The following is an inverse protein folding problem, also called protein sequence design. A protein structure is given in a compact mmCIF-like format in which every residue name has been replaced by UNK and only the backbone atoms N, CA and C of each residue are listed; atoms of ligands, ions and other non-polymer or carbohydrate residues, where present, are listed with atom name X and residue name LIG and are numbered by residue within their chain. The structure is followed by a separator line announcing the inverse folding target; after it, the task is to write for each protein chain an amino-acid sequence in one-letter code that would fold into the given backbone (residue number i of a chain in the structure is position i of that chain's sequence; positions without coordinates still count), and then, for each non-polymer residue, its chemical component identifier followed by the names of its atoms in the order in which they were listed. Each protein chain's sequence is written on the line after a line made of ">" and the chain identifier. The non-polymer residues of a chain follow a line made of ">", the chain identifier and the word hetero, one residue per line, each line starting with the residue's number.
data_IF_571887924754
#
_entry.id   IF_571887924754
#
_cell.length_a   1.000
_cell.length_b   1.000
_cell.length_c   1.000
_cell.angle_alpha   90.00
_cell.angle_beta   90.00
_cell.angle_gamma   90.00
#
_symmetry.space_group_name_H-M   'P 1'
#
loop_
_entity.id
_entity.type
_entity.pdbx_description
1 polymer ?
#
# COMPACT_ATOMS: atom_id res chain seq x y z
N UNK A 1 -6.34 -4.01 15.08
CA UNK A 1 -5.97 -2.77 14.13
C UNK A 1 -4.67 -2.75 12.74
N UNK A 2 -4.35 -3.87 13.10
CA UNK A 2 -3.29 -4.25 11.84
C UNK A 2 -4.00 -4.69 10.52
N UNK A 3 -5.09 -5.82 11.21
CA UNK A 3 -5.78 -6.43 9.99
C UNK A 3 -6.78 -5.95 8.90
N UNK A 4 -6.54 -4.45 9.08
CA UNK A 4 -7.84 -4.11 8.64
C UNK A 4 -7.29 -3.49 7.06
N UNK A 5 -8.27 -3.67 5.89
CA UNK A 5 -8.04 -3.36 4.94
C UNK A 5 -7.47 -1.58 5.03
N UNK A 6 -7.80 -1.08 6.11
CA UNK A 6 -6.97 0.28 5.38
C UNK A 6 -5.24 0.21 5.95
N UNK A 7 -4.81 -0.72 6.72
CA UNK A 7 -3.34 -0.58 6.76
C UNK A 7 -2.63 -1.36 5.37
N UNK A 8 -3.26 -2.38 5.09
CA UNK A 8 -3.04 -2.15 3.55
C UNK A 8 -2.87 -1.85 2.76
N UNK A 9 -3.96 -0.32 3.00
CA UNK A 9 -3.71 0.87 1.95
C UNK A 9 -2.66 1.59 2.37
N UNK A 10 -1.92 1.75 3.63
CA UNK A 10 -1.44 2.67 4.85
C UNK A 10 0.22 1.96 4.04
N UNK A 11 0.24 0.39 4.18
CA UNK A 11 1.52 0.05 3.03
C UNK A 11 1.64 -0.20 1.69
N UNK A 12 0.46 0.22 0.94
CA UNK A 12 -0.40 0.21 -0.36
C UNK A 12 0.11 1.05 -1.49
N UNK A 13 1.57 1.05 -1.68
CA UNK A 13 2.27 1.79 -3.17
C UNK A 13 3.12 1.31 -3.29
N UNK A 14 3.31 -0.25 -3.64
CA UNK A 14 4.58 -0.98 -4.25
C UNK A 14 3.61 -1.40 -5.18
N UNK A 15 4.69 -1.05 -6.11
CA UNK A 15 4.53 -1.16 -8.02
C UNK A 15 4.18 -2.59 -7.75
N UNK A 16 4.24 -3.47 -7.68
CA UNK A 16 3.28 -5.14 -7.75
C UNK A 16 1.55 -4.71 -7.05
N UNK A 17 1.14 -3.95 -6.33
CA UNK A 17 -0.05 -3.18 -6.06
C UNK A 17 -1.05 -2.95 -7.38
N UNK A 18 -0.06 -1.51 -7.61
CA UNK A 18 -0.23 -0.55 -8.36
C UNK A 18 -0.45 -1.33 -10.11
N UNK A 19 0.03 -2.10 -10.35
CA UNK A 19 0.43 -3.16 -11.70
C UNK A 19 -0.73 -4.27 -11.30
N UNK A 20 -1.18 -4.77 -10.25
CA UNK A 20 -2.47 -5.35 -10.19
C UNK A 20 -3.49 -4.60 -10.30
N UNK A 21 -3.82 -3.24 -10.10
CA UNK A 21 -5.14 -2.43 -9.76
C UNK A 21 -5.00 -2.07 -11.65
N UNK A 22 -4.41 -1.71 -12.32
CA UNK A 22 -3.84 -1.53 -13.84
C UNK A 22 -4.82 -2.85 -14.32
N UNK A 23 -4.22 -3.49 -14.50
CA UNK A 23 -4.64 -5.29 -14.75
C UNK A 23 -5.97 -5.31 -14.56
N UNK A 24 -6.72 -5.28 -13.22
CA UNK A 24 -8.12 -5.29 -12.65
C UNK A 24 -8.36 -4.22 -13.34
N UNK A 25 -8.64 -3.24 -13.75
CA UNK A 25 -9.13 -2.13 -14.55
C UNK A 25 -9.36 -2.21 -16.19
N UNK A 26 -7.69 -3.10 -16.62
CA UNK A 26 -7.99 -3.48 -18.19
C UNK A 26 -8.85 -4.58 -18.18
N UNK A 27 -9.10 -5.56 -17.28
CA UNK A 27 -10.18 -6.41 -17.80
C UNK A 27 -11.39 -5.95 -17.47
N UNK A 28 -11.66 -4.99 -16.39
CA UNK A 28 -12.83 -4.46 -16.49
C UNK A 28 -13.86 -3.66 -17.50
N UNK A 29 -12.85 -2.77 -18.21
CA UNK A 29 -12.83 -2.36 -19.42
C UNK A 29 -13.28 -3.30 -20.85
N UNK A 30 -12.26 -3.91 -20.80
CA UNK A 30 -12.36 -5.21 -21.94
C UNK A 30 -13.71 -5.72 -21.87
N UNK A 31 -14.06 -6.37 -20.38
CA UNK A 31 -15.80 -7.38 -20.28
C UNK A 31 -16.58 -6.25 -21.01
N UNK A 32 -16.40 -4.68 -20.26
CA UNK A 32 -17.28 -4.10 -20.24
C UNK A 32 -17.78 -3.49 -22.19
N UNK A 33 -16.49 -3.44 -22.62
CA UNK A 33 -16.41 -3.76 -24.40
C UNK A 33 -17.68 -4.68 -24.77
N UNK A 34 -16.90 -5.88 -24.48
CA UNK A 34 -17.61 -7.22 -24.94
C UNK A 34 -18.88 -7.34 -25.39
N UNK A 35 -19.33 -6.74 -23.60
CA UNK A 35 -20.61 -6.51 -23.46
C UNK A 35 -21.39 -6.08 -24.44
N UNK A 36 -20.69 -4.54 -24.43
CA UNK A 36 -21.29 -4.15 -25.25
C UNK A 36 -21.54 -4.36 -27.01
N UNK A 37 -20.68 -4.75 -27.36
CA UNK A 37 -20.46 -6.10 -28.74
C UNK A 37 -21.44 -6.30 -29.08
N UNK A 38 -21.43 -7.45 -28.03
CA UNK A 38 -22.69 -8.46 -27.88
C UNK A 38 -23.94 -8.23 -27.53
N UNK A 39 -24.41 -6.76 -27.21
CA UNK A 39 -25.49 -6.29 -27.21
C UNK A 39 -26.04 -5.23 -28.59
N UNK A 40 -24.80 -4.68 -28.93
CA UNK A 40 -24.80 -4.43 -30.71
C UNK A 40 -25.37 -5.31 -31.66
N UNK A 41 -24.70 -6.62 -31.12
CA UNK A 41 -24.93 -7.52 -32.11
C UNK A 41 -26.58 -8.47 -32.01
N UNK A 42 -26.93 -8.51 -30.48
CA UNK A 42 -28.11 -9.02 -30.55
C UNK A 42 -29.16 -8.20 -30.47
N UNK A 43 -29.23 -6.81 -31.04
CA UNK A 43 -30.15 -6.16 -31.47
C UNK A 43 -30.45 -6.02 -32.85
N UNK A 44 -29.24 -6.21 -33.67
CA UNK A 44 -29.18 -6.77 -34.65
C UNK A 44 -29.73 -7.48 -35.20
N UNK A 45 -30.33 -8.46 -34.40
CA UNK A 45 -30.79 -10.06 -34.78
C UNK A 45 -32.57 -9.95 -34.47
N UNK A 46 -33.34 -8.88 -33.53
CA UNK A 46 -34.44 -8.83 -33.21
C UNK A 46 -35.07 -7.87 -33.88
N UNK A 47 -34.17 -7.18 -35.00
CA UNK A 47 -34.79 -5.95 -35.82
C UNK A 47 -35.12 -6.46 -37.52
N UNK A 48 -34.91 -7.74 -37.92
CA UNK A 48 -34.86 -8.12 -39.06
C UNK A 48 -36.21 -9.50 -39.59
N UNK A 49 -37.65 -8.53 -39.07
CA UNK A 49 -38.74 -8.84 -39.92
C UNK A 49 -39.73 -8.31 -40.74
N UNK A 50 -39.20 -6.59 -40.77
CA UNK A 50 -39.87 -6.40 -41.70
C UNK A 50 -39.68 -4.37 -41.70
N UNK A 51 -38.27 -4.43 -43.17
CA UNK A 51 -38.56 -3.69 -44.20
C UNK A 51 -37.47 -3.51 -44.62
N UNK A 52 -37.00 -4.14 -45.80
CA UNK A 52 -36.45 -4.17 -47.56
C UNK A 52 -35.71 -2.81 -47.43
N UNK A 53 -34.15 -2.85 -47.79
CA UNK A 53 -33.57 -1.75 -48.81
C UNK A 53 -33.02 -0.72 -48.02
N UNK A 54 -31.52 -0.92 -47.80
CA UNK A 54 -30.38 -0.05 -48.71
C UNK A 54 -29.37 -0.18 -47.77
N UNK A 55 -28.13 -0.73 -49.06
CA UNK A 55 -27.27 -1.07 -48.41
C UNK A 55 -25.82 -0.32 -47.76
N UNK A 56 -25.50 -0.56 -47.12
CA UNK A 56 -24.07 -0.11 -46.71
C UNK A 56 -23.02 -0.45 -47.18
N UNK A 57 -22.62 0.19 -48.57
CA UNK A 57 -21.72 0.08 -49.18
C UNK A 57 -20.27 0.30 -48.55
N UNK A 58 -19.44 -0.45 -48.21
CA UNK A 58 -18.29 -0.54 -47.55
C UNK A 58 -16.83 0.22 -48.96
N UNK A 59 -17.15 1.07 -48.88
CA UNK A 59 -15.90 2.39 -49.87
C UNK A 59 -14.66 2.23 -49.15
N UNK A 60 -13.98 1.24 -49.96
CA UNK A 60 -12.33 0.97 -49.52
C UNK A 60 -12.12 2.61 -51.27
N UNK A 61 -11.17 3.57 -50.73
CA UNK A 61 -10.51 4.37 -51.39
C UNK A 61 -9.51 4.15 -52.75
N UNK A 62 -10.11 3.91 -53.66
CA UNK A 62 -9.11 4.30 -54.85
C UNK A 62 -9.59 5.66 -55.52
N UNK A 63 -8.86 6.27 -56.32
CA UNK A 63 -8.66 7.26 -56.82
C UNK A 63 -8.86 7.63 -58.46
N UNK A 64 -9.89 7.79 -58.97
CA UNK A 64 -9.69 8.33 -60.08
C UNK A 64 -10.86 9.39 -60.24
N UNK A 65 -10.02 10.28 -61.39
CA UNK A 65 -10.54 11.57 -62.39
C UNK A 65 -11.72 12.13 -62.67
N UNK A 66 -12.57 13.03 -62.76
CA UNK A 66 -13.89 13.56 -63.32
C UNK A 66 -13.99 13.78 -64.74
N UNK A 67 -14.52 13.50 -65.36
CA UNK A 67 -14.73 13.25 -67.03
C UNK A 67 -16.11 14.25 -66.85
N UNK A 68 -16.12 15.42 -67.32
CA UNK A 68 -17.29 16.64 -67.58
C UNK A 68 -18.22 15.98 -68.47
N UNK A 69 -19.89 15.67 -67.96
CA UNK A 69 -20.79 16.28 -69.09
C UNK A 69 -22.19 16.90 -68.03
N UNK A 70 -22.23 18.31 -68.64
CA UNK A 70 -23.56 18.87 -68.07
C UNK A 70 -24.86 18.42 -68.25
N UNK A 71 -25.79 18.69 -67.38
CA UNK A 71 -27.09 19.09 -67.91
C UNK A 71 -27.90 19.95 -66.77
N UNK A 72 -28.42 20.15 -67.36
CA UNK A 72 -29.32 21.77 -66.59
C UNK A 72 -30.70 21.81 -65.96
N UNK A 73 -31.05 21.13 -64.63
CA UNK A 73 -32.07 21.69 -64.11
C UNK A 73 -32.56 22.03 -62.93
N UNK A 74 -32.36 23.53 -62.76
CA UNK A 74 -32.80 24.31 -61.08
C UNK A 74 -33.81 24.09 -60.39
N UNK A 75 -34.23 23.22 -59.86
CA UNK A 75 -35.32 23.68 -58.67
C UNK A 75 -34.49 23.65 -56.98
N UNK A 76 -35.00 24.21 -56.45
CA UNK A 76 -34.55 24.59 -54.89
C UNK A 76 -34.60 23.34 -54.13
N UNK A 77 -33.53 22.75 -54.11
CA UNK A 77 -33.50 21.69 -53.04
C UNK A 77 -32.21 22.28 -52.11
N UNK A 78 -32.88 21.93 -50.49
CA UNK A 78 -32.07 21.86 -49.36
C UNK A 78 -30.69 21.67 -49.53
N UNK A 79 -30.01 22.57 -49.34
CA UNK A 79 -27.96 21.70 -49.82
C UNK A 79 -28.35 20.65 -48.65
N UNK A 80 -27.77 19.47 -49.43
CA UNK A 80 -27.49 18.22 -49.48
C UNK A 80 -26.07 18.59 -48.19
N UNK A 81 -26.47 18.15 -47.07
CA UNK A 81 -25.97 18.13 -45.73
C UNK A 81 -24.95 16.82 -46.09
N UNK A 82 -23.54 17.14 -46.77
CA UNK A 82 -22.95 16.48 -46.83
C UNK A 82 -22.76 15.37 -45.79
N UNK A 83 -22.44 13.62 -45.95
CA UNK A 83 -22.79 12.45 -45.42
C UNK A 83 -22.45 12.61 -43.64
N UNK A 84 -21.48 13.25 -43.72
CA UNK A 84 -20.14 14.04 -42.59
C UNK A 84 -21.01 14.98 -41.52
N UNK A 85 -21.49 15.64 -42.49
CA UNK A 85 -22.14 16.40 -40.93
C UNK A 85 -23.60 15.93 -40.48
N UNK A 86 -23.99 14.96 -40.19
CA UNK A 86 -25.13 14.13 -39.74
C UNK A 86 -24.73 14.14 -38.05
N UNK A 87 -25.44 14.64 -37.44
CA UNK A 87 -25.29 14.93 -35.72
C UNK A 87 -25.36 13.37 -35.56
N UNK A 88 -24.04 13.40 -34.77
CA UNK A 88 -24.15 11.65 -33.70
C UNK A 88 -23.28 11.83 -32.51
N UNK A 89 -23.46 10.91 -31.43
CA UNK A 89 -23.11 11.42 -30.16
C UNK A 89 -23.74 11.92 -29.10
N UNK A 90 -24.68 12.54 -29.38
CA UNK A 90 -25.29 13.30 -28.63
C UNK A 90 -26.17 12.67 -27.43
N UNK A 91 -25.71 13.01 -26.34
CA UNK A 91 -26.07 12.03 -24.62
C UNK A 91 -27.97 12.56 -23.81
N UNK A 92 -27.42 14.39 -24.68
CA UNK A 92 -28.97 14.91 -24.09
C UNK A 92 -28.75 16.81 -24.64
N UNK A 93 -30.05 17.21 -24.39
CA UNK A 93 -30.20 18.52 -24.95
C UNK A 93 -29.79 19.33 -24.17
N UNK A 94 -28.58 20.33 -24.14
CA UNK A 94 -28.77 21.60 -23.08
C UNK A 94 -29.85 21.94 -23.07
N UNK A 95 -29.90 22.29 -21.27
CA UNK A 95 -31.16 23.10 -20.52
C UNK A 95 -31.60 24.64 -21.31
N UNK A 96 -30.22 25.20 -21.32
CA UNK A 96 -30.29 26.49 -21.67
C UNK A 96 -29.84 26.75 -22.54
N UNK A 97 -28.56 26.38 -23.39
CA UNK A 97 -27.89 27.12 -24.25
C UNK A 97 -28.00 26.67 -26.02
N UNK A 98 -27.90 27.68 -26.65
CA UNK A 98 -27.53 27.35 -28.15
C UNK A 98 -26.51 27.43 -28.67
N UNK A 99 -26.39 27.20 -30.18
CA UNK A 99 -25.09 27.52 -30.64
C UNK A 99 -25.61 29.11 -31.39
N UNK A 100 -24.28 29.56 -30.96
CA UNK A 100 -24.09 30.97 -31.19
C UNK A 100 -24.37 31.70 -32.82
N UNK A 101 -24.24 30.47 -33.80
CA UNK A 101 -24.02 31.12 -35.26
C UNK A 101 -25.59 30.68 -35.66
N UNK A 102 -26.09 29.50 -35.17
CA UNK A 102 -27.28 28.76 -35.95
C UNK A 102 -28.73 29.23 -35.15
N UNK A 103 -28.51 29.46 -34.02
CA UNK A 103 -29.47 29.27 -32.74
C UNK A 103 -30.48 28.14 -32.61
N UNK A 104 -29.56 26.95 -32.75
CA UNK A 104 -30.38 25.96 -33.19
C UNK A 104 -29.69 25.08 -31.04
N UNK A 105 -30.43 24.32 -30.35
CA UNK A 105 -30.31 23.99 -29.31
C UNK A 105 -28.70 23.51 -29.35
N UNK A 106 -27.75 23.66 -28.35
CA UNK A 106 -26.37 23.02 -27.97
C UNK A 106 -26.87 21.64 -27.29
N UNK A 107 -26.35 21.06 -27.82
CA UNK A 107 -26.57 19.32 -27.54
C UNK A 107 -24.88 18.96 -26.70
N UNK A 108 -25.37 18.42 -25.51
CA UNK A 108 -24.33 17.31 -24.69
C UNK A 108 -23.55 16.43 -25.56
N UNK A 109 -22.27 16.66 -25.84
CA UNK A 109 -21.44 14.83 -26.32
C UNK A 109 -21.76 14.24 -25.96
N UNK A 110 -21.61 12.98 -26.12
CA UNK A 110 -20.81 11.90 -25.34
C UNK A 110 -19.46 11.87 -25.38
N UNK A 111 -18.96 12.09 -24.38
CA UNK A 111 -16.83 11.97 -24.91
C UNK A 111 -16.65 10.61 -24.02
N UNK A 112 -15.32 10.03 -24.17
CA UNK A 112 -14.88 9.36 -23.43
C UNK A 112 -14.40 9.39 -22.49
N UNK A 113 -14.36 8.35 -21.39
CA UNK A 113 -14.04 8.13 -19.89
C UNK A 113 -12.45 8.99 -20.14
N UNK A 114 -12.33 9.46 -19.11
CA UNK A 114 -10.71 10.03 -18.57
C UNK A 114 -9.84 8.38 -18.53
N UNK A 115 -8.59 8.60 -19.00
CA UNK A 115 -7.92 7.76 -18.58
C UNK A 115 -7.05 7.60 -17.33
N UNK A 116 -7.79 6.26 -16.66
CA UNK A 116 -6.55 5.90 -15.62
C UNK A 116 -5.47 5.92 -15.60
N UNK A 117 -5.09 6.59 -14.52
CA UNK A 117 -3.46 6.76 -14.27
C UNK A 117 -3.18 5.83 -13.07
N UNK A 118 -2.20 5.30 -12.82
CA UNK A 118 -1.36 4.67 -11.35
C UNK A 118 -0.75 5.73 -11.05
N UNK A 119 -0.66 5.89 -9.61
CA UNK A 119 -0.09 7.34 -9.09
C UNK A 119 1.51 7.30 -9.13
N UNK A 120 2.46 5.81 -9.41
CA UNK A 120 3.62 6.05 -10.77
C UNK A 120 3.40 6.20 -11.52
N UNK A 121 2.70 6.48 -12.63
CA UNK A 121 2.16 7.19 -13.68
C UNK A 121 2.45 8.66 -13.55
N UNK A 122 0.92 8.81 -12.53
CA UNK A 122 1.30 10.41 -12.09
C UNK A 122 2.16 11.24 -11.57
N UNK A 123 3.00 10.41 -10.89
CA UNK A 123 4.51 11.17 -10.67
C UNK A 123 5.55 11.21 -11.70
N UNK A 124 5.52 10.11 -12.76
CA UNK A 124 6.33 10.34 -13.82
C UNK A 124 6.09 11.40 -14.59
N UNK A 125 4.51 11.69 -14.78
CA UNK A 125 3.91 12.56 -15.95
C UNK A 125 4.22 14.17 -15.38
N UNK A 126 3.96 13.98 -13.70
CA UNK A 126 4.74 15.17 -13.22
C UNK A 126 5.69 15.53 -13.41
N UNK A 127 7.04 14.56 -12.89
CA UNK A 127 8.22 14.90 -13.19
C UNK A 127 9.20 14.71 -14.68
N UNK A 128 8.58 14.46 -16.01
CA UNK A 128 8.11 15.07 -17.31
C UNK A 128 7.68 16.09 -17.12
N UNK A 129 7.14 16.90 -16.91
CA UNK A 129 6.53 18.31 -16.83
C UNK A 129 7.48 19.36 -15.66
N UNK A 130 8.06 18.72 -15.22
CA UNK A 130 8.90 19.51 -14.18
C UNK A 130 10.42 19.68 -15.41
N UNK A 131 10.71 18.60 -15.69
CA UNK A 131 11.82 18.71 -16.58
C UNK A 131 11.37 19.55 -18.17
N UNK A 132 10.61 19.84 -18.52
CA UNK A 132 10.23 20.42 -19.48
C UNK A 132 9.75 21.82 -18.93
N UNK A 133 10.97 22.58 -19.56
CA UNK A 133 11.33 23.69 -19.04
C UNK A 133 10.06 24.79 -19.24
N UNK A 134 9.92 25.79 -18.99
CA UNK A 134 9.61 27.12 -19.77
C UNK A 134 9.63 27.40 -21.16
N UNK A 135 10.64 27.13 -21.76
CA UNK A 135 10.41 27.48 -23.35
C UNK A 135 9.20 27.43 -23.87
N UNK A 136 9.42 28.25 -24.98
CA UNK A 136 8.33 28.36 -26.20
C UNK A 136 7.78 26.80 -26.81
N UNK A 137 9.07 25.63 -26.95
CA UNK A 137 8.77 24.41 -27.67
C UNK A 137 8.65 23.54 -26.24
N UNK A 138 9.15 23.99 -25.44
CA UNK A 138 8.35 23.02 -24.05
C UNK A 138 6.95 23.47 -23.48
N UNK A 139 6.44 24.81 -23.89
CA UNK A 139 5.27 24.88 -23.49
C UNK A 139 4.22 24.31 -24.71
N UNK A 140 4.71 24.59 -25.76
CA UNK A 140 4.08 23.38 -27.17
C UNK A 140 4.15 21.84 -26.68
N UNK A 141 5.49 21.58 -25.99
CA UNK A 141 5.10 20.09 -26.03
C UNK A 141 4.08 19.54 -24.95
N UNK A 142 4.41 20.21 -23.67
CA UNK A 142 3.39 20.12 -22.81
C UNK A 142 1.99 20.29 -23.05
N UNK A 143 1.90 21.24 -23.80
CA UNK A 143 0.45 21.28 -24.58
C UNK A 143 -0.35 20.43 -25.31
N UNK A 144 0.64 19.45 -26.18
CA UNK A 144 0.12 18.06 -27.21
C UNK A 144 0.45 16.94 -26.02
N UNK A 145 1.08 17.08 -25.11
CA UNK A 145 0.94 16.16 -24.16
C UNK A 145 -0.41 15.34 -23.40
N UNK A 146 -0.90 17.14 -22.92
CA UNK A 146 -1.84 17.37 -22.32
C UNK A 146 -3.70 17.41 -23.62
N UNK A 147 -3.20 17.31 -24.94
CA UNK A 147 -4.16 17.90 -25.82
C UNK A 147 -4.96 16.32 -25.98
N UNK A 148 -4.52 15.27 -25.50
CA UNK A 148 -5.22 14.08 -26.06
C UNK A 148 -6.94 13.78 -25.72
N UNK A 149 -6.94 13.92 -24.78
CA UNK A 149 -8.61 14.32 -23.87
C UNK A 149 -9.67 15.25 -24.60
N UNK A 150 -8.33 16.80 -24.70
CA UNK A 150 -9.28 17.78 -25.21
C UNK A 150 -9.62 17.84 -26.47
N UNK A 151 -8.60 17.21 -26.99
CA UNK A 151 -9.01 16.63 -29.05
C UNK A 151 -10.17 16.00 -28.86
N UNK A 152 -10.12 14.71 -28.09
CA UNK A 152 -11.20 14.14 -27.88
C UNK A 152 -12.50 14.78 -27.96
N UNK A 153 -12.85 15.51 -26.52
CA UNK A 153 -13.65 16.51 -26.67
C UNK A 153 -13.91 17.27 -27.52
N UNK A 154 -13.36 17.61 -28.27
CA UNK A 154 -13.71 18.38 -29.23
C UNK A 154 -14.07 17.94 -30.25
N UNK A 155 -13.05 17.27 -30.50
CA UNK A 155 -14.08 15.90 -32.04
C UNK A 155 -15.68 15.93 -31.82
N UNK A 156 -15.77 15.58 -30.26
CA UNK A 156 -16.74 14.44 -29.50
C UNK A 156 -17.99 16.09 -29.77
N UNK A 157 -17.54 17.19 -29.22
CA UNK A 157 -18.98 18.28 -29.21
C UNK A 157 -18.98 18.46 -30.70
N UNK A 158 -17.71 18.30 -31.45
CA UNK A 158 -18.44 18.81 -33.07
C UNK A 158 -19.21 18.02 -33.79
N UNK A 159 -18.82 16.30 -33.52
CA UNK A 159 -20.02 15.31 -33.66
C UNK A 159 -21.46 16.02 -33.49
N UNK A 160 -21.19 16.10 -32.08
CA UNK A 160 -23.03 16.46 -31.37
C UNK A 160 -23.61 17.41 -32.29
N UNK A 161 -23.09 18.58 -32.60
CA UNK A 161 -23.08 19.81 -32.71
C UNK A 161 -22.49 20.59 -33.98
N UNK A 162 -23.36 20.11 -35.54
CA UNK A 162 -22.37 20.61 -36.90
C UNK A 162 -23.11 21.99 -36.58
N UNK A 163 -21.44 22.28 -37.01
CA UNK A 163 -21.83 24.20 -37.36
C UNK A 163 -21.24 25.23 -35.81
N UNK A 164 -21.06 24.41 -34.84
CA UNK A 164 -20.94 24.68 -33.47
C UNK A 164 -19.07 25.72 -33.45
N UNK A 165 -19.12 26.56 -32.89
CA UNK A 165 -17.75 27.51 -33.08
C UNK A 165 -17.30 27.04 -31.28
N UNK A 166 -15.96 27.35 -31.57
CA UNK A 166 -15.28 27.53 -30.41
C UNK A 166 -15.47 28.30 -29.54
N UNK A 167 -16.26 29.42 -29.30
CA UNK A 167 -17.18 30.08 -28.30
C UNK A 167 -18.32 28.92 -27.87
N UNK A 168 -18.81 28.10 -28.52
CA UNK A 168 -19.89 27.01 -28.24
C UNK A 168 -19.09 26.08 -27.40
N UNK A 169 -18.27 25.40 -27.69
CA UNK A 169 -16.98 24.38 -27.04
C UNK A 169 -16.67 24.95 -25.69
N UNK A 170 -16.37 26.50 -25.74
CA UNK A 170 -15.66 27.29 -24.15
C UNK A 170 -17.00 27.43 -23.35
N UNK A 171 -18.25 27.74 -23.99
CA UNK A 171 -19.28 28.15 -23.08
C UNK A 171 -19.73 26.73 -22.27
N UNK A 172 -19.53 25.05 -22.61
CA UNK A 172 -19.88 24.10 -22.24
C UNK A 172 -18.89 23.80 -21.87
N UNK A 173 -17.73 23.18 -22.29
CA UNK A 173 -16.39 22.69 -21.71
C UNK A 173 -15.69 23.45 -20.25
N UNK A 174 -15.46 24.65 -20.41
CA UNK A 174 -14.48 25.67 -19.81
C UNK A 174 -15.68 27.34 -19.39
N UNK A 175 -16.72 27.18 -18.70
CA UNK A 175 -17.62 27.90 -18.73
C UNK A 175 -17.03 29.29 -17.98
N UNK A 176 -16.17 29.25 -16.66
CA UNK A 176 -14.95 30.28 -16.18
C UNK A 176 -13.98 30.76 -17.29
N UNK A 177 -14.21 30.17 -18.36
CA UNK A 177 -13.11 30.97 -19.76
C UNK A 177 -14.40 32.23 -21.01
N UNK A 178 -15.48 32.21 -20.46
CA UNK A 178 -16.56 32.90 -21.41
C UNK A 178 -16.85 33.69 -20.44
N UNK A 179 -16.33 35.01 -20.70
CA UNK A 179 -16.98 36.42 -20.18
C UNK A 179 -18.83 36.75 -20.77
N UNK A 180 -19.41 36.63 -19.80
CA UNK A 180 -20.85 37.15 -20.00
C UNK A 180 -21.02 38.60 -20.05
N UNK A 181 -21.74 39.19 -21.21
CA UNK A 181 -22.17 40.58 -21.08
C UNK A 181 -22.96 41.05 -20.82
N UNK A 182 -24.14 42.09 -20.15
CA UNK A 182 -25.28 42.44 -20.02
C UNK A 182 -26.42 42.11 -21.08
N UNK A 183 -25.75 42.15 -22.42
CA UNK A 183 -26.72 42.37 -23.80
C UNK A 183 -26.99 40.78 -24.07
N UNK A 184 -28.56 40.88 -24.57
CA UNK A 184 -29.41 39.84 -24.90
C UNK A 184 -28.71 39.09 -26.60
N UNK A 185 -28.18 38.35 -26.87
CA UNK A 185 -28.38 37.90 -28.09
C UNK A 185 -29.27 37.85 -28.50
N UNK A 186 -29.16 37.75 -30.46
CA UNK A 186 -30.43 37.85 -30.88
C UNK A 186 -31.45 36.62 -31.09
N UNK A 187 -31.15 35.26 -29.98
CA UNK A 187 -32.05 33.78 -30.03
C UNK A 187 -32.08 33.82 -28.34
N UNK A 188 -32.33 35.35 -27.22
CA UNK A 188 -32.64 35.34 -26.22
C UNK A 188 -31.25 34.55 -25.35
N UNK A 189 -30.24 34.83 -25.74
CA UNK A 189 -29.26 34.31 -24.19
C UNK A 189 -28.01 35.68 -24.29
N UNK A 190 -27.76 35.61 -23.17
CA UNK A 190 -26.56 36.73 -22.54
C UNK A 190 -25.26 36.16 -23.69
N UNK A 191 -24.90 37.52 -24.44
CA UNK A 191 -23.66 37.72 -25.09
C UNK A 191 -22.70 37.71 -24.36
N UNK A 192 -21.42 37.51 -24.87
CA UNK A 192 -19.98 37.21 -24.39
C UNK A 192 -18.92 37.04 -25.00
N UNK A 193 -18.15 36.47 -24.59
CA UNK A 193 -16.73 36.98 -25.50
C UNK A 193 -15.62 35.84 -24.85
N UNK A 194 -14.88 35.20 -25.15
CA UNK A 194 -13.73 34.77 -24.78
C UNK A 194 -12.91 35.29 -23.58
N UNK A 195 -12.25 35.00 -22.78
CA UNK A 195 -11.29 35.09 -21.63
C UNK A 195 -10.48 35.76 -22.23
N UNK A 196 -9.18 36.60 -22.04
CA UNK A 196 -8.14 37.18 -22.19
C UNK A 196 -6.96 35.77 -22.56
N UNK A 197 -6.79 34.97 -21.80
CA UNK A 197 -6.14 33.71 -21.52
C UNK A 197 -6.83 32.96 -22.67
N UNK A 198 -7.72 32.92 -23.33
CA UNK A 198 -8.28 32.07 -24.56
C UNK A 198 -8.25 33.19 -25.91
N UNK A 199 -7.33 34.32 -25.92
CA UNK A 199 -7.11 35.28 -26.80
C UNK A 199 -5.89 35.37 -26.93
N UNK A 200 -5.26 34.67 -26.29
CA UNK A 200 -3.46 34.54 -26.61
C UNK A 200 -3.05 34.19 -27.96
N UNK A 201 -2.20 35.27 -28.87
CA UNK A 201 -1.87 34.38 -30.10
C UNK A 201 -1.00 33.05 -30.32
N UNK A 202 -1.83 32.35 -31.29
CA UNK A 202 -1.37 30.51 -30.83
C UNK A 202 -2.04 30.27 -29.77
N UNK A 203 -3.41 30.21 -29.58
CA UNK A 203 -3.73 29.16 -28.34
C UNK A 203 -3.71 27.69 -28.59
N UNK A 204 -3.12 26.81 -28.03
CA UNK A 204 -3.12 25.63 -27.88
C UNK A 204 -4.57 25.27 -28.21
N UNK A 205 -5.80 25.83 -27.70
CA UNK A 205 -7.28 25.51 -27.71
C UNK A 205 -7.88 25.49 -29.05
N UNK A 206 -7.80 27.12 -29.52
CA UNK A 206 -7.70 27.63 -30.93
C UNK A 206 -7.01 26.17 -32.25
N UNK A 207 -5.61 25.86 -31.73
CA UNK A 207 -5.48 25.04 -32.64
C UNK A 207 -6.04 24.07 -32.82
N UNK A 208 -6.08 23.18 -31.72
CA UNK A 208 -6.97 21.59 -31.59
C UNK A 208 -7.77 22.02 -32.02
N UNK A 209 -8.70 22.77 -31.80
CA UNK A 209 -10.14 23.17 -32.20
C UNK A 209 -10.20 22.91 -34.10
N UNK A 210 -9.05 23.76 -34.39
CA UNK A 210 -9.24 23.88 -36.18
C UNK A 210 -8.99 22.47 -36.40
N UNK A 211 -8.01 21.86 -35.47
CA UNK A 211 -7.20 20.43 -36.35
C UNK A 211 -8.64 19.14 -35.90
N UNK A 212 -9.58 19.40 -34.88
CA UNK A 212 -10.65 18.61 -34.40
C UNK A 212 -11.52 18.42 -35.75
N UNK A 213 -11.63 16.74 -35.88
CA UNK A 213 -12.60 16.75 -36.83
C UNK A 213 -14.21 16.14 -36.28
N UNK A 214 -15.52 16.20 -36.70
CA UNK A 214 -17.23 16.05 -36.13
C UNK A 214 -16.84 14.55 -35.89
N UNK A 215 -16.07 13.46 -35.14
CA UNK A 215 -15.98 12.18 -34.83
C UNK A 215 -16.82 12.17 -33.25
N UNK A 216 -18.01 11.03 -33.26
CA UNK A 216 -17.90 10.57 -32.06
C UNK A 216 -17.39 9.99 -31.65
N UNK A 217 -17.83 9.83 -29.95
CA UNK A 217 -16.53 8.98 -28.55
C UNK A 217 -16.32 7.75 -29.08
N UNK A 218 -17.52 7.24 -29.74
CA UNK A 218 -17.23 5.43 -30.12
C UNK A 218 -16.76 5.15 -31.80
N UNK A 219 -16.54 6.08 -32.65
CA UNK A 219 -15.46 6.16 -34.11
C UNK A 219 -14.11 6.68 -33.59
N UNK A 220 -13.77 7.58 -32.72
CA UNK A 220 -12.51 8.23 -32.00
C UNK A 220 -11.39 7.13 -31.63
N UNK A 221 -10.66 7.45 -31.56
CA UNK A 221 -9.29 6.65 -31.52
C UNK A 221 -9.27 6.84 -30.05
N UNK A 222 -9.19 5.07 -29.44
CA UNK A 222 -9.21 5.02 -27.70
C UNK A 222 -8.26 6.14 -26.77
N UNK A 223 -8.40 7.15 -25.68
CA UNK A 223 -7.82 7.60 -25.11
C UNK A 223 -7.19 6.32 -24.18
N UNK A 224 -7.45 5.56 -23.52
CA UNK A 224 -7.37 3.94 -23.22
C UNK A 224 -7.23 3.37 -23.89
N UNK A 225 -5.54 1.70 -23.68
CA UNK A 225 -6.01 1.05 -24.54
C UNK A 225 -5.57 -0.09 -23.63
N UNK A 226 -6.73 -0.81 -23.19
CA UNK A 226 -6.96 -1.85 -22.34
C UNK A 226 -5.99 -2.56 -22.52
N UNK A 227 -5.53 -3.18 -24.03
CA UNK A 227 -5.11 -4.55 -24.28
C UNK A 227 -3.59 -3.94 -24.12
N UNK A 228 -3.07 -2.49 -24.80
CA UNK A 228 -1.52 -2.15 -24.73
C UNK A 228 -1.48 -2.04 -23.19
N UNK A 229 -2.24 -1.73 -22.49
CA UNK A 229 -1.73 -1.40 -20.91
C UNK A 229 -1.36 -2.61 -20.18
N UNK A 230 -2.19 -3.42 -20.42
CA UNK A 230 -2.27 -4.50 -20.04
C UNK A 230 -1.08 -5.66 -20.27
N UNK A 231 -0.93 -5.59 -21.54
CA UNK A 231 0.83 -5.74 -22.30
C UNK A 231 1.68 -5.51 -21.61
N UNK A 232 1.83 -4.56 -21.63
CA UNK A 232 2.71 -3.49 -21.13
C UNK A 232 2.94 -3.84 -19.09
N UNK A 233 1.91 -3.90 -18.59
CA UNK A 233 1.88 -4.53 -17.34
C UNK A 233 2.35 -6.11 -17.20
N UNK A 234 2.38 -6.97 -17.96
CA UNK A 234 2.79 -8.29 -18.23
C UNK A 234 4.06 -8.59 -18.65
N UNK A 235 4.47 -8.00 -19.99
CA UNK A 235 5.92 -7.69 -20.52
C UNK A 235 6.44 -7.31 -19.17
N UNK A 236 6.24 -6.04 -18.02
CA UNK A 236 6.94 -5.82 -16.90
C UNK A 236 7.03 -7.06 -16.20
N UNK A 237 6.17 -7.54 -15.60
CA UNK A 237 6.26 -8.67 -14.79
C UNK A 237 7.18 -10.33 -15.36
N UNK A 238 7.03 -10.09 -16.49
CA UNK A 238 7.71 -11.65 -17.74
C UNK A 238 9.19 -11.31 -17.51
N UNK A 239 9.50 -9.77 -17.97
CA UNK A 239 11.34 -8.89 -17.72
C UNK A 239 11.88 -8.94 -16.41
N UNK A 240 11.41 -9.62 -15.49
CA UNK A 240 11.69 -9.43 -14.28
C UNK A 240 12.71 -10.39 -13.90
N UNK A 241 13.83 -10.35 -13.21
CA UNK A 241 14.51 -11.38 -12.76
C UNK A 241 14.03 -12.17 -11.47
N UNK A 242 14.25 -13.30 -10.88
CA UNK A 242 14.08 -13.47 -9.51
C UNK A 242 14.59 -12.98 -8.49
N UNK A 243 15.88 -11.80 -8.25
CA UNK A 243 16.12 -10.88 -7.48
C UNK A 243 15.35 -9.94 -7.33
N UNK A 244 14.53 -9.50 -8.24
CA UNK A 244 13.55 -7.79 -8.92
C UNK A 244 12.41 -8.62 -8.43
N UNK A 245 11.98 -9.78 -8.76
CA UNK A 245 10.87 -10.39 -7.95
C UNK A 245 10.37 -10.52 -6.90
N UNK A 246 11.69 -10.97 -6.10
CA UNK A 246 12.08 -10.91 -4.66
C UNK A 246 11.99 -9.66 -4.00
N UNK A 247 12.30 -8.08 -4.74
CA UNK A 247 12.43 -7.09 -3.99
C UNK A 247 10.73 -6.71 -4.72
N UNK A 248 10.02 -6.97 -5.39
CA UNK A 248 8.49 -6.57 -5.62
C UNK A 248 7.87 -7.26 -4.44
N UNK A 249 7.67 -8.52 -3.82
CA UNK A 249 7.30 -9.24 -3.00
C UNK A 249 7.43 -9.07 -1.64
N UNK A 250 8.93 -8.16 -1.02
CA UNK A 250 9.25 -7.57 0.07
C UNK A 250 8.61 -6.81 1.02
N UNK A 251 7.71 -5.58 0.66
CA UNK A 251 6.63 -5.21 1.35
C UNK A 251 5.64 -6.01 1.53
N UNK A 252 5.07 -6.53 0.67
CA UNK A 252 4.10 -7.75 1.03
C UNK A 252 4.68 -8.90 2.65
N UNK A 253 5.59 -9.33 2.22
CA UNK A 253 6.36 -10.70 3.16
C UNK A 253 6.48 -10.13 4.61
N UNK A 254 7.37 -8.78 4.09
CA UNK A 254 7.55 -8.14 5.49
C UNK A 254 6.28 -7.62 6.09
N UNK A 255 5.40 -7.12 5.28
CA UNK A 255 3.82 -6.67 6.20
C UNK A 255 3.15 -7.99 6.65
N UNK A 256 3.45 -9.11 5.86
CA UNK A 256 2.67 -10.44 6.40
C UNK A 256 3.40 -11.05 7.37
N UNK A 257 5.02 -11.00 7.74
CA UNK A 257 5.43 -11.72 9.05
C UNK A 257 5.38 -10.51 10.16
N UNK A 258 4.92 -8.79 10.19
CA UNK A 258 4.80 -8.07 10.82
C UNK A 258 3.39 -8.22 11.78
N UNK A 259 2.21 -8.56 10.71
CA UNK A 259 1.05 -8.86 10.77
C UNK A 259 1.10 -10.15 11.79
N UNK A 260 1.52 -11.70 11.33
CA UNK A 260 1.38 -12.54 12.18
C UNK A 260 2.41 -12.17 13.27
N UNK A 261 3.44 -11.50 13.80
CA UNK A 261 3.89 -11.17 15.20
C UNK A 261 2.85 -10.38 15.93
N UNK A 262 1.92 -9.48 15.15
CA UNK A 262 1.29 -8.69 16.25
C UNK A 262 -0.01 -9.47 16.70
N UNK A 263 -0.47 -10.45 15.69
CA UNK A 263 -1.40 -11.66 16.30
C UNK A 263 -0.81 -12.05 17.58
N UNK A 264 0.15 -12.70 17.60
CA UNK A 264 0.67 -12.83 19.24
C UNK A 264 0.22 -12.13 20.13
N UNK A 265 -1.05 -12.62 20.98
CA UNK A 265 -1.35 -12.44 22.34
C UNK A 265 -0.17 -12.97 23.38
N UNK A 266 0.25 -12.28 23.72
CA UNK A 266 1.64 -12.15 25.13
C UNK A 266 1.41 -11.08 25.91
N UNK A 267 0.82 -11.68 27.37
CA UNK A 267 0.84 -10.63 28.19
C UNK A 267 1.78 -10.21 28.98
N UNK A 268 2.89 -11.05 28.83
CA UNK A 268 4.46 -9.97 29.06
C UNK A 268 5.16 -9.33 28.24
N UNK A 269 4.52 -9.29 27.42
CA UNK A 269 4.95 -8.11 26.20
C UNK A 269 3.48 -7.10 25.74
N UNK A 270 3.42 -6.39 26.60
CA UNK A 270 2.41 -5.77 27.08
C UNK A 270 2.37 -4.18 25.10
N UNK A 271 3.71 -3.63 24.86
CA UNK A 271 4.02 -3.20 24.14
C UNK A 271 4.09 -3.81 22.74
N UNK A 272 3.77 -4.74 22.72
CA UNK A 272 4.29 -5.68 21.30
C UNK A 272 3.62 -4.66 20.37
N UNK A 273 2.59 -4.63 20.22
CA UNK A 273 1.22 -4.06 19.05
C UNK A 273 1.95 -2.37 18.73
N UNK A 274 2.31 -2.00 20.03
CA UNK A 274 2.58 -0.14 19.69
C UNK A 274 4.69 -0.38 19.18
N UNK A 275 5.68 -1.51 19.57
CA UNK A 275 6.38 -1.57 18.76
C UNK A 275 6.15 -2.07 17.27
N UNK A 276 5.30 -2.77 16.97
CA UNK A 276 4.66 -3.84 15.35
C UNK A 276 4.28 -2.32 14.59
N UNK A 277 3.46 -1.32 15.64
CA UNK A 277 3.22 -0.18 14.76
C UNK A 277 4.32 0.84 14.37
N UNK A 278 5.03 0.53 15.03
CA UNK A 278 6.22 1.82 14.38
C UNK A 278 7.30 1.48 13.43
N UNK A 279 7.33 -0.55 13.40
CA UNK A 279 7.97 -1.08 12.67
C UNK A 279 6.93 -0.65 11.28
N UNK A 280 5.85 -0.60 11.64
CA UNK A 280 4.92 -0.57 10.25
C UNK A 280 4.95 0.93 9.79
N UNK A 281 5.20 2.37 10.27
CA UNK A 281 5.58 3.03 10.00
C UNK A 281 6.96 3.11 9.24
N UNK A 282 7.91 2.44 9.89
CA UNK A 282 9.31 2.53 8.90
C UNK A 282 9.16 1.67 7.88
N UNK A 283 8.40 0.92 7.98
CA UNK A 283 7.73 0.28 6.13
C UNK A 283 7.28 0.63 5.71
N UNK A 284 6.04 1.36 5.87
CA UNK A 284 5.46 2.30 4.64
C UNK A 284 6.37 3.66 4.20
N UNK A 285 7.67 3.96 5.02
CA UNK A 285 8.66 5.27 4.30
C UNK A 285 9.89 4.47 3.75
N UNK A 286 9.60 2.79 3.33
CA UNK A 286 10.43 2.38 2.94
C UNK A 286 9.90 1.58 1.35
N UNK A 287 8.69 1.26 1.86
CA UNK A 287 7.87 0.97 0.26
C UNK A 287 7.59 1.41 -0.37
N UNK A 288 7.71 3.29 -0.73
CA UNK A 288 7.53 3.77 -1.60
C UNK A 288 8.12 3.59 -3.14
N UNK A 289 7.23 4.06 -4.18
CA UNK A 289 6.96 3.10 -5.38
C UNK A 289 8.45 3.27 -6.23
N UNK A 290 8.62 4.35 -6.18
CA UNK A 290 10.00 4.07 -7.08
C UNK A 290 11.40 3.79 -6.51
N UNK A 291 11.52 3.71 -5.46
CA UNK A 291 12.96 3.06 -4.83
C UNK A 291 13.02 2.55 -3.90
N UNK A 292 12.63 1.07 -3.25
CA UNK A 292 12.72 0.21 -2.37
C UNK A 292 13.76 1.36 -2.10
N UNK A 293 13.87 1.31 -0.21
CA UNK A 293 15.16 1.36 0.88
C UNK A 293 15.36 0.53 1.15
N UNK A 294 16.68 -0.57 0.35
CA UNK A 294 16.95 -1.91 1.12
C UNK A 294 17.61 -1.70 2.51
N UNK A 295 18.35 -0.61 2.89
CA UNK A 295 19.00 -0.91 4.12
C UNK A 295 18.23 -0.65 4.96
N UNK A 296 16.73 0.20 4.81
CA UNK A 296 15.87 0.85 6.01
C UNK A 296 14.93 -1.10 6.46
N UNK A 297 14.93 -1.98 5.18
CA UNK A 297 14.32 -2.98 5.29
C UNK A 297 15.25 -4.34 6.11
N UNK A 298 16.75 -4.03 5.98
CA UNK A 298 17.47 -4.46 6.61
C UNK A 298 17.60 -4.28 8.45
N UNK A 299 17.05 -2.86 8.81
CA UNK A 299 16.77 -2.49 9.80
C UNK A 299 15.70 -3.29 10.72
N UNK A 300 14.11 -3.06 9.66
CA UNK A 300 12.91 -3.60 10.07
C UNK A 300 13.11 -5.54 10.33
N UNK A 301 14.35 -6.11 9.79
CA UNK A 301 14.13 -7.20 9.88
C UNK A 301 14.72 -7.46 11.12
N UNK A 302 16.21 -6.61 11.67
CA UNK A 302 16.72 -6.88 13.14
C UNK A 302 15.78 -6.64 14.05
N UNK A 303 14.70 -5.74 13.94
CA UNK A 303 13.80 -5.53 14.70
C UNK A 303 12.78 -6.57 14.71
N UNK A 304 11.89 -7.66 13.70
CA UNK A 304 11.35 -8.24 13.92
C UNK A 304 12.00 -9.39 14.36
N UNK A 305 13.32 -9.60 13.93
CA UNK A 305 13.62 -10.83 14.60
C UNK A 305 14.17 -10.48 15.79
N UNK A 306 14.51 -9.49 16.86
CA UNK A 306 14.41 -9.29 17.95
C UNK A 306 13.18 -9.62 18.56
N UNK A 307 12.39 -8.95 18.63
CA UNK A 307 10.93 -9.06 18.48
C UNK A 307 10.38 -10.77 18.76
N UNK A 308 10.61 -11.18 17.48
CA UNK A 308 10.31 -13.03 17.37
C UNK A 308 10.90 -13.71 18.94
N UNK A 309 12.18 -13.64 18.69
CA UNK A 309 13.11 -13.82 20.01
C UNK A 309 12.56 -13.93 21.21
N UNK A 310 11.99 -12.41 21.16
CA UNK A 310 11.49 -12.37 22.72
C UNK A 310 10.10 -12.72 22.98
N UNK A 311 9.48 -13.28 21.85
CA UNK A 311 8.03 -13.84 21.85
C UNK A 311 8.25 -15.68 21.76
N UNK A 312 9.17 -15.93 21.09
CA UNK A 312 9.38 -17.09 21.22
C UNK A 312 10.47 -18.09 22.39
N UNK A 313 11.15 -16.67 23.46
CA UNK A 313 11.66 -16.86 24.69
C UNK A 313 10.22 -17.03 25.83
N UNK A 314 9.48 -16.27 25.27
CA UNK A 314 8.46 -15.77 26.60
C UNK A 314 7.32 -17.48 26.37
N UNK A 315 6.78 -17.82 25.00
CA UNK A 315 6.47 -18.66 25.10
C UNK A 315 6.64 -20.08 25.65
N UNK A 316 8.31 -20.60 25.20
CA UNK A 316 8.91 -21.43 26.02
C UNK A 316 8.91 -21.04 27.37
N UNK A 317 8.97 -20.21 27.87
CA UNK A 317 9.27 -20.25 29.40
C UNK A 317 7.42 -20.59 30.12
N UNK A 318 6.47 -20.09 29.09
CA UNK A 318 5.33 -20.34 29.83
C UNK A 318 5.08 -22.02 29.67
N UNK A 319 5.75 -22.59 28.30
CA UNK A 319 5.12 -23.91 28.41
C UNK A 319 5.95 -24.75 28.93
N UNK A 320 7.03 -24.02 29.63
CA UNK A 320 8.03 -24.55 30.56
C UNK A 320 7.53 -24.81 32.23
N UNK A 321 7.25 -23.42 32.58
CA UNK A 321 7.04 -23.36 33.92
C UNK A 321 5.48 -22.99 34.60
N UNK A 322 4.84 -22.89 33.21
CA UNK A 322 3.26 -21.90 33.40
C UNK A 322 2.21 -23.16 34.04
N UNK A 323 2.63 -24.67 33.50
CA UNK A 323 1.56 -25.50 33.77
C UNK A 323 -0.20 -25.30 32.90
N UNK A 324 -0.71 -25.62 34.23
CA UNK A 324 -2.15 -25.18 33.77
C UNK A 324 -2.74 -24.00 34.24
N UNK A 325 -1.69 -22.73 35.00
CA UNK A 325 -2.40 -21.58 35.53
C UNK A 325 -1.70 -20.51 35.15
N UNK A 326 -2.34 -19.81 34.09
CA UNK A 326 -1.61 -18.23 33.61
C UNK A 326 -2.28 -17.61 34.51
N UNK A 327 -1.97 -17.52 35.96
CA UNK A 327 -2.06 -16.55 37.01
C UNK A 327 -1.26 -15.42 36.54
N UNK A 328 -1.61 -14.12 36.85
CA UNK A 328 -1.34 -12.88 37.05
C UNK A 328 0.27 -12.94 37.58
N UNK A 329 0.50 -13.67 38.52
CA UNK A 329 1.35 -13.79 39.51
C UNK A 329 2.77 -14.14 38.48
N UNK A 330 1.92 -15.49 37.90
CA UNK A 330 2.97 -16.11 36.73
C UNK A 330 3.42 -15.27 35.98
N UNK A 331 2.62 -14.35 35.23
CA UNK A 331 2.84 -13.33 34.00
C UNK A 331 3.92 -12.44 34.64
N UNK A 332 3.85 -12.03 36.08
CA UNK A 332 4.72 -11.26 36.83
C UNK A 332 6.14 -11.28 37.30
N UNK A 333 6.17 -13.20 37.06
CA UNK A 333 7.45 -13.51 37.28
C UNK A 333 8.03 -13.46 36.28
N UNK A 334 7.37 -14.15 35.20
CA UNK A 334 7.78 -14.03 33.47
C UNK A 334 8.68 -13.06 33.14
N UNK A 335 8.23 -11.66 33.52
CA UNK A 335 8.43 -10.50 32.87
C UNK A 335 9.28 -10.10 33.43
N UNK A 336 9.85 -10.27 35.02
CA UNK A 336 11.09 -10.46 35.82
C UNK A 336 12.26 -11.24 35.40
N UNK A 337 11.66 -12.65 34.90
CA UNK A 337 12.82 -13.48 34.39
C UNK A 337 13.38 -13.25 33.07
N UNK A 338 12.42 -12.59 32.06
CA UNK A 338 13.28 -11.60 31.07
C UNK A 338 14.15 -11.09 30.96
N UNK A 339 13.75 -9.66 32.17
CA UNK A 339 14.64 -8.48 32.63
C UNK A 339 15.39 -9.06 33.06
N UNK A 340 15.91 -9.79 33.41
CA UNK A 340 17.42 -10.26 33.92
C UNK A 340 17.82 -9.85 35.42
N UNK A 341 18.12 -10.32 36.06
CA UNK A 341 19.68 -10.61 37.13
C UNK A 341 19.27 -11.58 38.19
N UNK A 342 18.33 -11.83 39.10
CA UNK A 342 17.85 -12.67 40.27
C UNK A 342 16.39 -12.50 40.62
N UNK A 343 15.35 -13.55 40.42
CA UNK A 343 14.61 -13.67 40.47
C UNK A 343 13.67 -14.66 41.78
N UNK A 344 13.23 -13.95 42.12
CA UNK A 344 12.70 -14.88 43.50
C UNK A 344 11.42 -15.63 42.99
N UNK A 345 11.43 -17.63 43.16
CA UNK A 345 10.74 -18.11 42.43
C UNK A 345 9.25 -18.13 43.81
N UNK A 346 8.20 -17.89 43.53
CA UNK A 346 7.25 -17.97 44.25
C UNK A 346 6.60 -19.02 44.78
N UNK A 347 6.87 -19.09 46.23
CA UNK A 347 6.82 -20.18 47.13
C UNK A 347 7.80 -21.21 47.30
N UNK A 348 9.14 -20.91 47.06
CA UNK A 348 10.25 -21.46 46.45
C UNK A 348 10.50 -23.15 46.00
N UNK A 349 10.94 -23.88 46.65
CA UNK A 349 11.23 -24.93 46.51
C UNK A 349 9.81 -26.00 46.63
N UNK A 350 8.99 -25.42 47.34
CA UNK A 350 7.62 -26.22 47.22
C UNK A 350 6.82 -25.55 46.51
N UNK A 351 6.70 -24.80 45.78
CA UNK A 351 5.70 -24.19 44.85
C UNK A 351 5.69 -24.91 43.40
N UNK A 352 5.02 -24.74 42.53
CA UNK A 352 4.43 -25.56 41.76
C UNK A 352 6.23 -25.13 40.39
N UNK A 353 6.11 -24.05 40.36
CA UNK A 353 7.45 -23.56 39.76
C UNK A 353 8.45 -23.89 39.87
N UNK A 354 9.10 -23.70 41.19
CA UNK A 354 9.51 -24.59 41.91
C UNK A 354 9.89 -26.25 41.84
N UNK A 355 9.15 -26.85 42.18
CA UNK A 355 9.40 -27.93 41.32
C UNK A 355 9.44 -28.43 40.14
N UNK A 356 8.78 -27.70 38.91
CA UNK A 356 9.03 -27.85 38.18
C UNK A 356 10.84 -27.77 37.37
N UNK A 357 11.19 -26.66 37.82
CA UNK A 357 12.50 -26.07 37.74
C UNK A 357 13.72 -27.40 38.57
N UNK A 358 12.90 -27.73 39.43
CA UNK A 358 13.81 -28.71 40.18
C UNK A 358 13.83 -29.86 39.20
N UNK A 359 12.70 -30.42 38.67
CA UNK A 359 12.61 -31.57 37.94
C UNK A 359 13.76 -31.36 36.46
N UNK A 360 12.98 -30.69 35.84
CA UNK A 360 13.97 -29.93 34.46
C UNK A 360 15.45 -30.08 35.20
N UNK A 361 15.96 -29.63 36.10
CA UNK A 361 17.38 -29.68 36.25
C UNK A 361 18.06 -30.80 36.63
N UNK A 362 17.18 -31.49 36.97
CA UNK A 362 17.45 -33.41 37.58
C UNK A 362 17.32 -34.13 35.94
N UNK A 363 16.41 -34.03 35.12
CA UNK A 363 16.13 -34.06 33.70
C UNK A 363 17.12 -34.11 33.17
N UNK A 364 17.58 -32.80 33.06
CA UNK A 364 19.17 -32.45 32.55
C UNK A 364 20.15 -33.22 32.86
N UNK A 365 20.91 -32.93 34.25
CA UNK A 365 21.60 -34.45 35.03
C UNK A 365 21.46 -35.54 34.41
N UNK A 366 20.62 -36.30 34.11
CA UNK A 366 20.40 -37.30 33.92
C UNK A 366 20.48 -37.87 32.38
N UNK A 367 19.70 -36.93 31.57
CA UNK A 367 20.65 -36.78 30.31
C UNK A 367 22.03 -36.38 30.02
N UNK A 368 22.83 -35.72 30.47
CA UNK A 368 24.16 -35.53 30.93
C UNK A 368 24.54 -36.69 31.12
N UNK A 369 24.46 -37.55 32.07
CA UNK A 369 25.27 -38.77 32.64
C UNK A 369 25.01 -40.03 31.32
N UNK A 370 24.09 -39.84 30.83
CA UNK A 370 23.63 -41.20 29.78
C UNK A 370 24.51 -40.87 28.83
N UNK A 371 24.37 -39.76 27.96
CA UNK A 371 25.49 -39.79 26.88
C UNK A 371 26.46 -40.00 27.17
N UNK A 372 27.61 -40.12 27.93
CA UNK A 372 28.92 -40.43 28.02
C UNK A 372 28.89 -42.22 27.78
N UNK A 373 27.49 -42.91 28.17
CA UNK A 373 27.72 -44.48 28.92
C UNK A 373 27.07 -45.41 28.04
N UNK A 374 27.26 -45.44 26.50
CA UNK A 374 27.07 -46.25 25.86
C UNK A 374 27.55 -47.73 26.10
N UNK A 375 28.38 -48.06 27.76
CA UNK A 375 28.48 -49.18 27.88
C UNK A 375 28.15 -49.38 29.11
N UNK A 376 26.91 -50.04 29.65
CA UNK A 376 27.02 -50.91 30.95
C UNK A 376 25.49 -51.64 31.07
N UNK A 377 25.13 -52.80 31.49
CA UNK A 377 24.27 -53.46 31.23
C UNK A 377 22.87 -52.90 32.00
N UNK A 378 21.69 -53.37 31.42
CA UNK A 378 20.44 -53.39 32.25
C UNK A 378 20.34 -54.10 32.96
N UNK A 379 20.68 -54.44 33.93
CA UNK A 379 20.58 -55.34 34.70
C UNK A 379 21.14 -54.79 36.06
N UNK A 380 20.07 -53.81 37.13
CA UNK A 380 20.83 -52.98 38.64
C UNK A 380 20.53 -51.80 38.03
N UNK A 381 19.29 -50.98 39.00
CA UNK A 381 19.14 -50.18 39.68
C UNK A 381 17.62 -50.17 39.96
N UNK A 382 17.14 -50.55 41.03
CA UNK A 382 15.84 -50.74 41.69
C UNK A 382 16.26 -49.46 42.84
N UNK A 383 17.49 -48.87 43.03
CA UNK A 383 18.20 -48.46 44.28
C UNK A 383 18.38 -47.01 43.88
N UNK A 384 18.21 -46.49 42.54
CA UNK A 384 19.33 -45.34 41.97
C UNK A 384 18.66 -43.80 42.14
N UNK A 385 17.78 -43.70 42.61
CA UNK A 385 17.09 -42.63 42.71
C UNK A 385 17.60 -41.51 43.36
N UNK A 386 18.53 -42.00 44.57
CA UNK A 386 19.11 -40.77 45.60
C UNK A 386 20.40 -40.22 45.05
N UNK A 387 21.08 -41.14 43.72
CA UNK A 387 21.90 -40.39 43.84
C UNK A 387 22.14 -39.47 42.40
N UNK A 388 20.85 -39.09 41.91
CA UNK A 388 20.86 -37.14 41.28
C UNK A 388 20.84 -36.33 42.43
N UNK A 389 21.69 -35.58 42.27
CA UNK A 389 21.62 -34.48 42.89
C UNK A 389 20.15 -33.71 41.90
N UNK A 390 19.14 -32.91 42.74
CA UNK A 390 18.12 -31.94 42.00
C UNK A 390 18.98 -30.76 41.20
N UNK A 391 19.63 -30.29 41.84
CA UNK A 391 20.47 -29.21 41.07
C UNK A 391 22.13 -29.38 41.00
N UNK A 392 23.03 -28.66 40.25
CA UNK A 392 24.48 -28.98 40.41
C UNK A 392 25.20 -28.60 41.25
N UNK A 393 26.72 -28.54 41.90
CA UNK A 393 27.14 -27.91 43.08
C UNK A 393 27.09 -26.47 42.47
N UNK A 394 27.00 -25.75 43.67
CA UNK A 394 26.67 -24.45 44.18
C UNK A 394 28.09 -23.53 43.66
N UNK A 395 27.96 -22.80 42.53
CA UNK A 395 28.56 -21.78 42.39
C UNK A 395 29.63 -20.71 43.25
N UNK A 396 28.63 -20.66 44.01
CA UNK A 396 28.59 -19.90 45.16
C UNK A 396 28.09 -20.30 46.41
N UNK A 397 28.79 -19.41 47.82
CA UNK A 397 27.59 -20.14 49.12
C UNK A 397 28.05 -18.92 49.96
N UNK A 398 26.46 -18.27 50.23
CA UNK A 398 26.62 -16.98 50.93
C UNK A 398 26.23 -17.08 52.11
N UNK A 399 26.90 -16.16 53.21
CA UNK A 399 26.42 -16.28 54.28
C UNK A 399 26.59 -14.95 55.18
N UNK A 400 25.49 -14.62 55.90
CA UNK A 400 25.16 -13.44 56.59
C UNK A 400 25.51 -14.30 57.91
N UNK A 401 26.70 -13.58 58.60
CA UNK A 401 27.23 -13.67 60.25
C UNK A 401 26.55 -12.79 60.61
N UNK A 402 25.99 -12.43 61.64
CA UNK A 402 25.13 -11.65 62.74
C UNK A 402 25.62 -12.30 64.28
N UNK A 403 26.48 -10.75 64.75
CA UNK A 403 27.00 -11.40 66.03
C UNK A 403 27.14 -10.05 66.99
N UNK A 404 26.27 -9.56 68.46
CA UNK A 404 26.85 -8.54 69.43
C UNK A 404 27.50 -8.95 70.22
N UNK A 405 28.72 -7.88 69.84
CA UNK A 405 29.73 -7.98 70.88
C UNK A 405 30.13 -6.63 71.27
N UNK A 406 31.03 -6.41 72.60
CA UNK A 406 31.81 -5.55 73.41
C UNK A 406 32.63 -5.27 72.16
N UNK A 407 32.99 -3.34 71.76
CA UNK A 407 33.98 -3.25 70.76
C UNK A 407 34.37 -1.81 70.97
N UNK A 408 35.53 -1.39 70.56
CA UNK A 408 36.36 -2.15 71.02
C UNK A 408 37.40 -2.93 72.15
N UNK A 409 36.54 -2.74 73.23
CA UNK A 409 37.11 -3.22 74.34
C UNK A 409 36.11 -4.15 75.08
N UNK A 410 36.23 -5.16 75.95
CA UNK A 410 35.58 -5.67 76.70
C UNK A 410 34.34 -5.40 77.74
N UNK A 411 34.66 -3.48 78.02
CA UNK A 411 33.93 -2.65 78.82
C UNK A 411 33.50 -1.71 77.93
N UNK A 412 33.11 -1.75 76.62
CA UNK A 412 32.45 -0.94 75.63
C UNK A 412 31.20 -1.87 75.64
N UNK A 413 30.24 -0.98 75.02
CA UNK A 413 28.77 -1.07 75.09
C UNK A 413 28.68 -2.35 73.82
N UNK A 414 27.91 -3.48 74.06
CA UNK A 414 27.48 -4.41 73.21
C UNK A 414 27.00 -3.76 71.88
N UNK A 415 27.47 -3.84 70.42
CA UNK A 415 27.28 -3.30 69.50
C UNK A 415 27.27 -4.38 68.64
N UNK A 416 25.84 -4.14 67.38
CA UNK A 416 25.55 -5.56 65.94
C UNK A 416 26.84 -5.37 65.43
N UNK A 417 27.00 -6.37 65.03
CA UNK A 417 28.14 -6.43 63.83
C UNK A 417 27.88 -7.69 62.87
N UNK A 418 28.21 -7.19 61.74
CA UNK A 418 27.48 -7.88 60.53
C UNK A 418 28.85 -8.25 59.52
N UNK A 419 28.95 -9.42 59.11
CA UNK A 419 29.53 -10.10 58.26
C UNK A 419 29.20 -10.51 56.97
N UNK A 420 29.37 -10.55 56.35
CA UNK A 420 28.51 -10.62 54.95
C UNK A 420 29.90 -11.91 54.19
N UNK A 421 29.70 -12.92 54.02
CA UNK A 421 30.92 -13.94 53.39
C UNK A 421 30.20 -14.66 52.12
N UNK A 422 31.22 -14.28 50.84
CA UNK A 422 30.68 -15.00 49.87
C UNK A 422 31.91 -16.04 49.59
N UNK A 423 31.52 -16.97 49.43
CA UNK A 423 32.56 -18.60 49.21
C UNK A 423 32.58 -18.74 47.75
N UNK A 424 33.23 -18.56 46.82
CA UNK A 424 33.06 -19.04 45.09
C UNK A 424 34.57 -20.25 45.80
N UNK A 425 34.66 -21.07 44.04
CA UNK A 425 35.80 -21.54 43.94
C UNK A 425 37.12 -21.22 44.24
N UNK A 426 37.42 -20.10 43.20
CA UNK A 426 38.68 -18.94 43.09
C UNK A 426 39.02 -17.96 44.11
N UNK A 427 37.77 -17.54 45.21
CA UNK A 427 37.88 -16.53 46.01
C UNK A 427 37.14 -16.16 47.11
N UNK A 428 37.52 -16.06 48.21
CA UNK A 428 36.64 -15.86 49.77
C UNK A 428 36.86 -13.95 49.78
N UNK A 429 35.21 -13.79 49.27
CA UNK A 429 35.17 -12.37 49.45
C UNK A 429 34.09 -12.24 50.78
N UNK A 430 35.19 -10.98 51.91
CA UNK A 430 34.71 -10.98 53.31
C UNK A 430 33.79 -9.86 53.32
N UNK A 431 32.83 -8.87 53.77
CA UNK A 431 32.29 -7.67 53.34
C UNK A 431 31.81 -7.58 55.29
N UNK A 432 33.00 -6.66 55.90
CA UNK A 432 32.36 -6.77 57.63
C UNK A 432 31.32 -4.85 57.45
N UNK A 433 30.74 -5.13 58.04
CA UNK A 433 29.83 -3.95 58.66
C UNK A 433 30.12 -3.87 60.56
N UNK A 434 31.11 -3.38 60.81
CA UNK A 434 31.57 -3.37 62.35
C UNK A 434 31.02 -1.74 63.16
N UNK A 435 30.49 -1.69 64.15
CA UNK A 435 30.06 -0.36 65.15
C UNK A 435 31.19 -0.30 66.01
N UNK A 436 31.74 0.15 66.38
CA UNK A 436 32.40 0.55 67.68
C UNK A 436 32.39 1.70 68.69
N UNK A 437 31.93 1.47 69.63
CA UNK A 437 31.69 2.36 70.75
C UNK A 437 33.21 3.47 71.01
N UNK A 438 32.74 4.67 70.58
CA UNK A 438 33.58 6.35 70.33
C UNK A 438 33.95 6.50 72.24
N UNK A 439 32.89 6.30 72.72
CA UNK A 439 32.99 7.07 74.44
C UNK A 439 33.59 6.53 75.19
N UNK A 440 33.45 4.79 75.72
CA UNK A 440 34.22 3.56 75.89
C UNK A 440 35.11 2.95 75.63
N UNK A 441 36.31 3.25 74.95
CA UNK A 441 37.60 2.87 74.09
C UNK A 441 38.33 1.81 75.67
#
# INVERSE_FOLDING_TARGET
>A
MLASCSTWFKVGQYTLKTIHEMMNCCIEKKKAREEMAHKSQSIDTDEFETAESEEEEFFECTSEEPSNEDDSTRTQLKAKHLLWNKPAGRLAKHPSLKLIQSGDPLYLPITQDPVPKTEDQLEEDAQVMMQLGTDKHASEMRARLMSASLLSDMESFKAANPGAVLEDFIRWYSPRDWIEEDEIDEWGQLKGHLSARMLIPNNPWSTTWNSAQPVPAHRQKRLFDDTREAEKALHFLSTKRIGQIAQLLLPTLTHAALHTLSEQKQDALPNLLDVASSILNKLQYATKPIHQKLYIYEEIFRDIEGIEALVAQVNSLQHKLGGNNDSKEFTSFLVQLMRGKEVEVPDGSRGNIGSRITTMFRDAQKAALVMPSLNINPEIDTVGDSKFKSFPEPCCKEFILRIVTPRPSPTSTAQPQRLYVSLKRDDIRLAGFFSEDTIFL
#
